data_IF_704306101428
#
_entry.id   IF_704306101428
#
_cell.length_a   1.000
_cell.length_b   1.000
_cell.length_c   1.000
_cell.angle_alpha   90.00
_cell.angle_beta   90.00
_cell.angle_gamma   90.00
#
_symmetry.space_group_name_H-M   'P 1'
#
loop_
_entity.id
_entity.type
_entity.pdbx_description
1 polymer ?
#
# COMPACT_ATOMS: atom_id res chain seq x y z
N UNK A 1 28.75 4.28 10.22
CA UNK A 1 30.14 4.06 9.18
C UNK A 1 29.61 2.54 8.92
N UNK A 2 28.18 2.07 8.19
CA UNK A 2 27.85 1.13 7.69
C UNK A 2 26.92 1.28 6.48
N UNK A 3 26.25 2.18 6.20
CA UNK A 3 25.50 2.71 4.58
C UNK A 3 26.56 2.45 3.39
N UNK A 4 28.14 3.30 3.33
CA UNK A 4 28.62 2.78 2.52
C UNK A 4 28.92 1.17 1.38
N UNK A 5 29.16 0.27 2.52
CA UNK A 5 29.65 -1.31 1.98
C UNK A 5 28.48 -1.86 1.59
N UNK A 6 26.90 -1.32 1.82
CA UNK A 6 25.68 -1.99 1.42
C UNK A 6 25.24 -1.51 0.32
N UNK A 7 25.40 0.17 0.04
CA UNK A 7 24.81 0.49 -1.22
C UNK A 7 26.18 0.89 -2.29
N UNK A 8 26.94 0.61 -2.67
CA UNK A 8 27.62 0.50 -3.56
C UNK A 8 27.58 1.95 -4.83
N UNK A 9 26.05 2.25 -4.86
CA UNK A 9 25.76 2.84 -5.82
C UNK A 9 25.78 4.21 -5.74
N UNK A 10 26.37 5.02 -6.41
CA UNK A 10 26.27 6.86 -6.69
C UNK A 10 25.22 7.22 -7.42
N UNK A 11 24.01 6.33 -7.16
CA UNK A 11 22.28 7.31 -7.98
C UNK A 11 21.27 7.16 -6.17
N UNK A 12 21.01 8.21 -6.25
CA UNK A 12 20.01 9.21 -5.69
C UNK A 12 18.97 9.13 -6.46
N UNK A 13 17.98 7.91 -6.19
CA UNK A 13 17.01 8.03 -7.21
C UNK A 13 15.63 7.53 -6.18
N UNK A 14 14.46 7.42 -6.64
CA UNK A 14 12.99 7.97 -5.79
C UNK A 14 13.11 6.70 -5.27
N UNK A 15 13.56 5.61 -5.74
CA UNK A 15 14.01 4.20 -4.50
C UNK A 15 14.55 4.50 -3.33
N UNK A 16 15.36 4.92 -3.53
CA UNK A 16 16.25 5.28 -2.39
C UNK A 16 15.49 6.26 -1.37
N UNK A 17 14.92 7.34 -2.08
CA UNK A 17 14.15 8.27 -1.41
C UNK A 17 13.06 6.94 -0.90
N UNK A 18 12.13 6.81 -1.35
CA UNK A 18 11.42 5.36 -0.67
C UNK A 18 12.01 5.17 0.73
N UNK A 19 12.90 4.31 0.83
CA UNK A 19 13.51 3.32 1.78
C UNK A 19 14.04 4.36 2.52
N UNK A 20 14.42 5.81 2.42
CA UNK A 20 15.33 6.47 3.35
C UNK A 20 14.35 7.36 4.46
N UNK A 21 12.89 7.13 3.61
CA UNK A 21 11.93 7.75 4.50
C UNK A 21 11.38 6.59 5.13
N UNK A 22 11.23 5.36 4.83
CA UNK A 22 10.67 4.39 5.41
C UNK A 22 11.46 3.69 6.63
N UNK A 23 12.80 4.09 6.70
CA UNK A 23 13.46 3.70 7.85
C UNK A 23 13.49 5.48 8.84
N UNK A 24 13.70 6.26 8.39
CA UNK A 24 12.93 7.46 9.01
C UNK A 24 12.00 7.24 9.74
N UNK A 25 11.18 6.79 9.18
CA UNK A 25 9.71 6.71 9.93
C UNK A 25 9.84 5.24 11.06
N UNK A 26 10.51 4.22 10.79
CA UNK A 26 10.87 3.65 11.72
C UNK A 26 11.28 4.20 13.18
N UNK A 27 12.52 5.04 12.77
CA UNK A 27 13.30 5.36 13.88
C UNK A 27 12.84 6.57 14.92
N UNK A 28 11.67 7.09 13.78
CA UNK A 28 11.01 8.31 14.96
C UNK A 28 9.37 7.28 15.48
N UNK A 29 8.94 5.95 15.15
CA UNK A 29 8.03 5.48 15.66
C UNK A 29 9.16 4.38 17.12
N UNK A 30 9.91 4.42 16.62
CA UNK A 30 10.98 3.19 17.80
C UNK A 30 11.68 4.43 18.95
N UNK A 31 11.35 6.00 19.13
CA UNK A 31 12.19 6.64 19.55
C UNK A 31 13.90 6.77 19.47
N UNK A 32 13.83 6.01 18.36
CA UNK A 32 15.71 6.35 18.25
C UNK A 32 16.27 7.86 17.65
N UNK A 33 17.24 7.78 18.09
CA UNK A 33 18.17 8.64 17.80
C UNK A 33 17.77 9.10 15.90
N UNK A 34 18.14 10.02 15.91
CA UNK A 34 17.78 10.32 14.15
C UNK A 34 19.39 11.27 14.21
N UNK A 35 19.45 10.68 12.87
CA UNK A 35 21.08 11.56 12.17
C UNK A 35 21.23 13.78 12.51
N UNK A 36 22.10 13.43 12.91
CA UNK A 36 22.69 15.24 12.95
C UNK A 36 22.14 16.04 11.83
N UNK A 37 22.25 15.42 10.21
CA UNK A 37 21.49 15.96 9.24
C UNK A 37 19.71 16.53 9.03
N UNK A 38 19.10 15.64 10.20
CA UNK A 38 17.82 15.37 9.80
C UNK A 38 17.10 16.48 10.84
N UNK A 39 15.90 17.28 9.79
CA UNK A 39 15.12 18.53 10.20
C UNK A 39 13.68 17.83 9.66
N UNK A 40 12.63 18.32 9.92
CA UNK A 40 11.11 18.20 9.22
C UNK A 40 11.16 18.69 8.06
N UNK A 41 12.08 19.57 7.60
CA UNK A 41 11.70 20.35 6.46
C UNK A 41 12.38 19.09 5.13
N UNK A 42 13.78 18.40 5.44
CA UNK A 42 14.54 17.61 4.80
C UNK A 42 13.62 16.51 4.40
N UNK A 43 13.16 16.02 5.95
CA UNK A 43 12.18 14.64 5.87
C UNK A 43 11.18 15.10 5.21
N UNK A 44 9.96 15.95 4.92
CA UNK A 44 9.01 16.44 3.83
C UNK A 44 9.20 16.25 2.75
N UNK A 45 10.71 17.23 2.10
CA UNK A 45 10.65 16.70 0.66
C UNK A 45 11.17 15.20 0.55
N UNK A 46 11.58 14.15 1.44
CA UNK A 46 12.19 13.19 1.51
C UNK A 46 10.84 12.14 1.30
N UNK A 47 9.83 12.45 2.09
CA UNK A 47 8.44 11.58 1.90
C UNK A 47 7.94 12.11 0.42
N UNK A 48 7.75 13.15 0.02
CA UNK A 48 7.03 13.50 -1.19
C UNK A 48 7.98 12.54 -2.58
N UNK A 49 9.35 12.47 -2.31
CA UNK A 49 9.96 11.63 -3.12
C UNK A 49 9.79 10.29 -2.95
N UNK A 50 9.60 10.00 -1.94
CA UNK A 50 9.04 7.94 -1.55
C UNK A 50 7.41 7.97 -2.38
N UNK A 51 6.60 9.63 -2.11
CA UNK A 51 5.45 9.09 -2.27
C UNK A 51 5.38 9.08 -4.23
N UNK A 52 6.44 9.90 -4.97
CA UNK A 52 6.75 9.74 -6.26
C UNK A 52 6.91 8.58 -6.81
N UNK A 53 7.90 7.86 -5.65
CA UNK A 53 8.00 6.18 -6.46
C UNK A 53 6.67 5.45 -6.18
N UNK A 54 6.28 5.24 -5.17
CA UNK A 54 4.98 4.72 -4.91
C UNK A 54 3.82 4.84 -6.05
N UNK A 55 3.93 5.88 -6.82
CA UNK A 55 2.53 6.60 -7.52
C UNK A 55 2.74 6.41 -8.63
N UNK A 56 4.86 5.85 -9.00
CA UNK A 56 4.57 5.69 -10.44
C UNK A 56 4.06 4.63 -10.93
N UNK A 57 4.50 3.38 -9.77
CA UNK A 57 3.97 2.31 -10.07
C UNK A 57 2.42 1.49 -10.52
N UNK A 58 1.96 2.16 -10.20
CA UNK A 58 0.69 2.29 -10.45
C UNK A 58 -0.07 3.60 -11.37
N UNK A 59 0.42 4.13 -12.16
CA UNK A 59 0.16 5.68 -12.67
C UNK A 59 -0.60 5.98 -13.43
N UNK A 60 -0.92 4.72 -14.18
CA UNK A 60 -1.75 4.49 -15.60
C UNK A 60 -2.71 3.58 -15.01
N UNK A 61 -3.68 3.65 -15.64
CA UNK A 61 -4.80 2.40 -15.98
C UNK A 61 -4.24 0.87 -16.08
N UNK A 62 -3.25 1.05 -16.98
CA UNK A 62 -2.95 -0.38 -17.54
C UNK A 62 -2.01 -1.02 -16.40
N UNK A 63 -0.98 -0.19 -15.73
CA UNK A 63 0.25 -0.32 -14.36
C UNK A 63 -1.11 -0.91 -13.23
N UNK A 64 -1.74 0.18 -12.95
CA UNK A 64 -2.66 0.09 -11.98
C UNK A 64 -3.57 -1.67 -12.14
N UNK A 65 -4.20 -1.51 -13.07
CA UNK A 65 -4.52 -3.22 -13.76
C UNK A 65 -4.13 -4.42 -13.65
N UNK A 66 -2.21 -4.25 -13.58
CA UNK A 66 -1.18 -5.03 -13.81
C UNK A 66 -1.18 -5.14 -12.09
N UNK A 67 -0.49 -4.23 -11.43
CA UNK A 67 -0.43 -4.42 -9.68
C UNK A 67 -1.42 -4.87 -9.06
N UNK A 68 -2.51 -4.15 -8.72
CA UNK A 68 -3.57 -4.19 -8.28
C UNK A 68 -4.86 -5.33 -8.60
N UNK A 69 -5.03 -5.50 -10.06
CA UNK A 69 -6.10 -6.08 -10.36
C UNK A 69 -6.44 -7.74 -10.17
N UNK A 70 -5.10 -8.29 -10.15
CA UNK A 70 -5.16 -9.68 -9.88
C UNK A 70 -5.90 -9.70 -8.29
N UNK A 71 -5.21 -8.96 -7.17
CA UNK A 71 -5.92 -9.19 -5.90
C UNK A 71 -7.21 -8.75 -5.71
N UNK A 72 -7.42 -7.60 -6.87
CA UNK A 72 -9.51 -7.04 -6.64
C UNK A 72 -9.85 -8.54 -7.15
N UNK A 73 -9.40 -9.08 -8.41
CA UNK A 73 -10.01 -10.01 -9.02
C UNK A 73 -10.29 -11.42 -7.85
N UNK A 74 -9.23 -11.40 -7.30
CA UNK A 74 -9.31 -12.34 -6.25
C UNK A 74 -10.23 -12.38 -4.96
N UNK A 75 -9.95 -11.70 -4.63
CA UNK A 75 -11.24 -10.49 -3.63
C UNK A 75 -12.66 -10.70 -4.44
N UNK A 76 -12.95 -10.61 -5.49
CA UNK A 76 -14.28 -10.42 -6.09
C UNK A 76 -14.79 -11.74 -6.45
N UNK A 77 -13.87 -12.89 -6.67
CA UNK A 77 -14.34 -14.23 -6.54
C UNK A 77 -14.71 -14.93 -5.50
N UNK A 78 -13.72 -14.47 -4.42
CA UNK A 78 -14.32 -14.85 -3.10
C UNK A 78 -15.49 -14.56 -2.66
N UNK A 79 -15.76 -12.84 -2.89
CA UNK A 79 -17.36 -12.63 -2.90
C UNK A 79 -18.29 -13.72 -3.95
N UNK A 80 -18.14 -13.96 -4.94
CA UNK A 80 -19.04 -14.52 -5.57
C UNK A 80 -19.27 -16.06 -5.30
N UNK A 81 -18.19 -16.71 -4.51
CA UNK A 81 -18.14 -18.01 -4.27
C UNK A 81 -19.05 -18.33 -2.68
N UNK A 82 -18.89 -16.92 -2.09
CA UNK A 82 -19.63 -17.03 -0.90
C UNK A 82 -20.99 -16.55 -1.43
N UNK A 83 -21.41 -15.85 -2.56
CA UNK A 83 -22.96 -15.87 -2.41
C UNK A 83 -23.82 -16.25 -3.02
N UNK A 84 -23.02 -17.15 -3.67
CA UNK A 84 -23.71 -18.75 -4.89
C UNK A 84 -23.42 -20.12 -3.11
N UNK A 85 -23.06 -19.57 -2.28
CA UNK A 85 -22.99 -20.50 -1.11
C UNK A 85 -22.15 -21.97 -1.68
N UNK A 86 -20.74 -21.86 -2.22
CA UNK A 86 -19.89 -22.58 -2.92
C UNK A 86 -19.03 -22.74 -1.32
N UNK A 87 -18.95 -21.72 -0.78
CA UNK A 87 -17.50 -21.22 0.30
C UNK A 87 -18.34 -20.74 1.25
N UNK A 88 -17.66 -21.99 2.85
CA UNK A 88 -18.27 -21.42 3.93
C UNK A 88 -17.53 -20.43 4.64
N UNK A 89 -16.40 -19.95 4.31
CA UNK A 89 -15.70 -19.06 4.67
C UNK A 89 -16.08 -18.06 4.52
N UNK A 90 -15.56 -16.75 5.94
CA UNK A 90 -16.08 -15.72 6.08
C UNK A 90 -15.26 -14.67 5.98
N UNK A 91 -13.71 -15.11 6.20
CA UNK A 91 -13.37 -13.63 5.95
C UNK A 91 -12.03 -14.32 5.61
N UNK A 92 -11.26 -13.87 4.27
CA UNK A 92 -10.06 -14.02 3.62
C UNK A 92 -9.33 -12.77 4.25
N UNK A 93 -7.86 -12.86 4.36
CA UNK A 93 -6.69 -12.17 4.87
C UNK A 93 -5.59 -12.59 3.40
N UNK A 94 -5.04 -11.09 3.37
CA UNK A 94 -3.93 -11.28 2.56
C UNK A 94 -3.01 -10.35 3.41
N UNK A 95 -1.83 -10.37 3.69
CA UNK A 95 -0.60 -10.26 3.81
C UNK A 95 0.07 -9.80 2.86
N UNK A 96 0.40 -8.29 2.65
CA UNK A 96 0.64 -7.42 1.95
C UNK A 96 2.05 -6.87 2.28
N UNK A 97 2.07 -5.84 1.30
CA UNK A 97 3.49 -4.39 1.64
C UNK A 97 2.14 -3.32 1.52
N UNK A 98 2.56 -2.29 1.76
CA UNK A 98 2.54 -0.48 1.67
C UNK A 98 2.20 -0.76 0.02
N UNK A 99 3.43 -1.34 -1.05
CA UNK A 99 2.60 -1.30 -2.52
C UNK A 99 1.49 -2.00 -2.81
N UNK A 100 1.21 -2.90 -2.35
CA UNK A 100 -0.08 -4.24 -2.59
C UNK A 100 -0.88 -3.19 -2.18
N UNK A 101 -1.60 -2.53 -0.59
CA UNK A 101 -2.61 -1.48 -0.64
C UNK A 101 -2.57 -0.89 -1.84
N UNK A 102 -1.60 0.25 -1.81
CA UNK A 102 -1.65 1.18 -2.64
C UNK A 102 -2.15 0.73 -4.12
N UNK A 103 -1.64 -0.34 -4.76
CA UNK A 103 -2.14 -0.87 -6.11
C UNK A 103 -3.71 -0.81 -5.98
N UNK A 104 -4.00 -1.87 -4.67
CA UNK A 104 -5.30 -1.99 -4.49
C UNK A 104 -6.05 -0.76 -4.85
N UNK A 105 -5.80 0.01 -4.02
CA UNK A 105 -6.20 1.19 -4.20
C UNK A 105 -6.37 1.81 -5.65
N UNK A 106 -5.30 2.13 -6.07
CA UNK A 106 -5.31 2.40 -7.55
C UNK A 106 -6.31 1.90 -8.49
N UNK A 107 -6.36 0.57 -8.32
CA UNK A 107 -6.89 -0.66 -9.15
C UNK A 107 -8.48 0.03 -9.18
N UNK A 108 -9.47 0.44 -7.98
CA UNK A 108 -10.30 1.31 -8.00
C UNK A 108 -10.09 2.27 -8.08
N UNK A 109 -9.35 2.80 -8.49
CA UNK A 109 -9.33 4.82 -9.04
C UNK A 109 -9.28 5.58 -7.95
N UNK A 110 -8.67 5.35 -6.90
CA UNK A 110 -8.78 5.81 -5.89
C UNK A 110 -6.98 5.92 -5.54
N UNK A 111 -6.85 7.57 -5.53
CA UNK A 111 -4.91 7.81 -4.74
C UNK A 111 -5.46 8.47 -3.72
N UNK A 112 -4.32 7.87 -2.97
CA UNK A 112 -4.55 7.91 -1.90
C UNK A 112 -3.45 9.20 -1.36
N UNK A 113 -3.65 9.91 -0.52
CA UNK A 113 -2.75 11.34 -0.18
C UNK A 113 -1.18 11.44 0.21
N UNK A 114 -0.91 10.28 1.11
CA UNK A 114 -0.11 9.88 1.69
C UNK A 114 0.02 8.31 1.36
N UNK A 115 1.33 8.15 1.82
CA UNK A 115 2.23 6.35 1.60
C UNK A 115 1.54 5.99 2.62
N UNK A 116 0.81 4.70 2.40
CA UNK A 116 0.47 3.96 3.18
C UNK A 116 1.26 3.36 4.48
N UNK A 117 0.08 4.00 5.80
CA UNK A 117 1.19 4.04 7.08
C UNK A 117 1.38 2.39 7.66
N UNK A 118 2.04 2.02 8.68
CA UNK A 118 2.38 0.75 8.97
C UNK A 118 0.90 0.38 9.83
N UNK A 119 0.82 -0.99 9.25
CA UNK A 119 -0.01 -2.11 9.99
C UNK A 119 -1.70 -1.64 9.54
N UNK A 120 -1.60 -0.60 8.54
CA UNK A 120 -2.81 -0.49 7.52
C UNK A 120 -3.63 -1.89 7.11
N UNK A 121 -4.68 -1.16 6.73
CA UNK A 121 -5.43 -2.55 5.42
C UNK A 121 -6.59 -1.65 4.83
N UNK A 122 -6.79 -2.88 3.75
CA UNK A 122 -7.63 -2.95 3.19
C UNK A 122 -8.73 -3.33 3.11
N UNK A 123 -10.56 -3.39 3.75
CA UNK A 123 -11.64 -4.01 4.16
C UNK A 123 -12.19 -3.95 3.07
N UNK A 124 -12.23 -5.35 2.14
CA UNK A 124 -13.97 -5.72 1.23
C UNK A 124 -15.17 -6.21 2.24
N UNK A 125 -15.76 -5.31 2.78
CA UNK A 125 -17.07 -5.95 3.20
C UNK A 125 -18.32 -6.66 2.08
N UNK A 126 -18.41 -7.63 2.29
CA UNK A 126 -19.69 -7.97 1.15
C UNK A 126 -21.33 -8.15 2.41
N UNK A 127 -22.37 -7.58 1.85
CA UNK A 127 -23.41 -7.39 2.39
C UNK A 127 -24.21 -8.15 1.15
N UNK A 128 -25.43 -8.20 1.98
CA UNK A 128 -26.61 -9.16 1.31
C UNK A 128 -28.03 -8.68 1.94
N UNK A 129 -29.03 -8.30 1.00
CA UNK A 129 -30.04 -7.41 0.83
C UNK A 129 -31.20 -8.70 1.55
N UNK A 130 -32.17 -8.58 1.53
CA UNK A 130 -33.32 -9.59 1.84
C UNK A 130 -34.12 -9.88 0.52
N UNK A 131 -33.77 -9.28 -0.74
CA UNK A 131 -33.64 -9.87 -2.16
C UNK A 131 -32.90 -10.40 -2.71
N UNK A 132 -31.09 -10.75 -1.88
CA UNK A 132 -30.16 -11.10 -2.16
C UNK A 132 -29.34 -10.78 -3.29
N UNK A 133 -29.53 -9.18 -3.22
CA UNK A 133 -28.05 -8.85 -3.88
C UNK A 133 -27.27 -8.38 -3.10
N UNK A 134 -25.82 -8.65 -3.61
CA UNK A 134 -24.81 -8.50 -3.17
C UNK A 134 -24.26 -7.03 -3.43
N UNK A 135 -23.85 -6.44 -2.30
CA UNK A 135 -23.50 -5.62 -2.10
C UNK A 135 -21.57 -5.03 -1.55
N UNK A 136 -21.19 -4.58 -1.98
CA UNK A 136 -19.19 -4.87 -1.40
C UNK A 136 -18.81 -3.22 -0.97
N UNK A 137 -18.80 -2.96 0.66
CA UNK A 137 -17.92 -2.24 0.99
C UNK A 137 -16.92 -1.73 1.49
N UNK A 138 -16.34 -1.04 1.08
CA UNK A 138 -14.77 -0.52 1.10
C UNK A 138 -14.31 0.01 2.16
N UNK A 139 -13.20 -0.23 3.40
CA UNK A 139 -12.70 0.21 4.10
C UNK A 139 -10.94 0.80 3.85
N UNK A 140 -10.53 1.80 3.85
CA UNK A 140 -9.64 2.15 4.31
C UNK A 140 -9.00 2.37 5.54
N UNK A 141 -8.41 1.30 6.58
CA UNK A 141 -8.24 1.55 7.77
C UNK A 141 -6.76 1.96 8.27
#
# INVERSE_FOLDING_TARGET
MYLRSWYPEKQFDFKQLFFLNTLINIQIVQNATLSDWYNPHVHHEITKGAKICIDSLSSTPALARMAGGPLVRRMLENVALKMNNVNKRKIHLFSGHEFTVYAVAKAHSVTLNHSPAFSLAVLHETYRDDRGNAFVKMFYW
#
